data_IF_376476116712
#
_entry.id   IF_376476116712
#
_cell.length_a   1.000
_cell.length_b   1.000
_cell.length_c   1.000
_cell.angle_alpha   90.00
_cell.angle_beta   90.00
_cell.angle_gamma   90.00
#
_symmetry.space_group_name_H-M   'P 1'
#
loop_
_entity.id
_entity.type
_entity.pdbx_description
1 polymer ?
#
# COMPACT_ATOMS: atom_id res chain seq x y z
N UNK A 1 48.00 63.17 46.93
CA UNK A 1 47.44 62.94 45.44
C UNK A 1 46.81 61.28 45.33
N UNK A 2 46.50 60.46 45.97
CA UNK A 2 45.98 59.19 44.74
C UNK A 2 45.24 58.79 44.42
N UNK A 3 45.17 58.60 42.87
CA UNK A 3 44.35 58.08 41.78
C UNK A 3 44.03 56.57 41.96
N UNK A 4 42.49 56.53 42.70
CA UNK A 4 42.38 54.94 42.28
C UNK A 4 42.05 54.55 41.17
N UNK A 5 42.57 53.18 40.76
CA UNK A 5 41.74 52.71 39.03
C UNK A 5 40.63 51.67 40.16
N UNK A 6 39.86 51.71 39.18
CA UNK A 6 38.76 51.09 39.59
C UNK A 6 38.18 49.86 37.80
N UNK A 7 38.81 48.80 38.24
CA UNK A 7 38.86 48.06 36.89
C UNK A 7 37.53 47.37 36.78
N UNK A 8 36.92 47.37 36.12
CA UNK A 8 35.53 46.74 35.77
C UNK A 8 35.54 44.82 34.90
N UNK A 9 35.62 44.20 35.84
CA UNK A 9 35.76 43.19 35.34
C UNK A 9 34.36 42.63 34.16
N UNK A 10 34.23 42.72 32.56
CA UNK A 10 32.83 42.22 32.00
C UNK A 10 33.23 40.43 31.51
N UNK A 11 32.32 40.17 32.60
CA UNK A 11 31.23 38.58 32.62
C UNK A 11 31.24 38.40 30.96
N UNK A 12 31.63 38.23 30.47
CA UNK A 12 30.82 37.34 28.82
C UNK A 12 30.70 36.11 29.35
N UNK A 13 29.07 35.95 29.70
CA UNK A 13 28.31 34.87 28.96
C UNK A 13 28.06 34.32 28.21
N UNK A 14 29.18 33.40 27.99
CA UNK A 14 28.50 32.35 26.52
C UNK A 14 27.58 31.53 26.39
N UNK A 15 26.80 31.57 25.78
CA UNK A 15 25.42 30.95 25.58
C UNK A 15 25.50 30.10 24.49
N UNK A 16 26.44 28.58 24.85
CA UNK A 16 26.27 27.67 23.89
C UNK A 16 24.73 27.36 23.19
N UNK A 17 24.33 27.23 21.63
CA UNK A 17 23.43 26.76 21.66
C UNK A 17 23.57 25.45 21.87
N UNK A 18 22.53 24.62 22.64
CA UNK A 18 22.34 23.59 22.77
C UNK A 18 21.73 23.12 21.39
N UNK A 19 22.67 22.88 20.38
CA UNK A 19 21.94 21.56 19.48
C UNK A 19 21.59 20.27 19.85
N UNK A 20 20.09 20.47 19.81
CA UNK A 20 19.14 19.45 19.94
C UNK A 20 19.12 18.60 18.64
N UNK A 21 20.33 17.55 18.58
CA UNK A 21 20.32 16.78 17.66
C UNK A 21 19.01 15.69 18.00
N UNK A 22 18.11 16.53 17.08
CA UNK A 22 16.91 15.19 16.19
C UNK A 22 17.81 13.92 16.56
N UNK A 23 17.75 13.05 17.28
CA UNK A 23 18.10 11.71 17.03
C UNK A 23 16.79 11.11 16.31
N UNK A 24 16.27 10.75 15.12
CA UNK A 24 15.13 10.33 14.40
C UNK A 24 15.50 8.99 15.31
N UNK A 25 14.45 8.65 16.12
CA UNK A 25 14.36 7.48 16.74
C UNK A 25 13.30 6.84 15.53
N UNK A 26 14.15 6.06 15.53
CA UNK A 26 13.39 4.75 14.34
C UNK A 26 12.32 4.01 15.57
N UNK A 27 11.18 3.41 14.68
CA UNK A 27 9.78 3.42 15.62
C UNK A 27 10.01 2.05 16.05
N UNK A 28 9.69 1.56 17.30
CA UNK A 28 9.15 0.32 17.62
C UNK A 28 8.13 -0.11 17.09
N UNK A 29 7.97 -1.37 16.58
CA UNK A 29 6.87 -1.98 15.65
C UNK A 29 6.06 -2.89 17.10
N UNK A 30 5.02 -3.01 16.76
CA UNK A 30 4.09 -3.36 17.99
C UNK A 30 2.92 -4.17 16.94
N UNK A 31 2.67 -5.18 17.12
CA UNK A 31 1.23 -6.41 17.08
C UNK A 31 0.68 -5.33 17.73
N UNK A 32 -0.72 -5.77 16.88
CA UNK A 32 -2.26 -4.87 17.74
C UNK A 32 -2.93 -6.29 17.23
N UNK A 33 -4.28 -6.49 17.99
CA UNK A 33 -4.59 -7.60 17.74
C UNK A 33 -5.98 -6.50 18.13
N UNK A 34 -6.95 -7.31 17.90
CA UNK A 34 -8.68 -6.95 18.73
C UNK A 34 -8.51 -7.48 20.23
N UNK A 35 -9.12 -6.88 21.30
CA UNK A 35 -9.01 -7.33 22.78
C UNK A 35 -9.85 -8.55 22.80
N UNK A 36 -10.45 -9.48 21.53
CA UNK A 36 -11.01 -10.78 22.10
C UNK A 36 -10.36 -11.71 21.26
N UNK A 37 -9.12 -11.46 20.67
CA UNK A 37 -8.22 -12.41 19.48
C UNK A 37 -7.52 -13.53 20.49
N UNK A 38 -7.95 -14.33 19.52
CA UNK A 38 -7.11 -15.95 19.85
C UNK A 38 -6.51 -16.03 19.06
N UNK A 39 -5.51 -16.49 19.12
CA UNK A 39 -3.71 -16.67 18.21
C UNK A 39 -4.62 -18.40 17.21
N UNK A 40 -4.73 -17.95 15.83
CA UNK A 40 -5.10 -19.07 15.54
C UNK A 40 -3.98 -19.42 14.54
N UNK A 41 -2.40 -19.25 15.24
CA UNK A 41 -1.52 -20.13 14.23
C UNK A 41 -1.22 -19.64 12.54
N UNK A 42 -2.12 -18.19 12.64
CA UNK A 42 -1.83 -17.60 11.31
C UNK A 42 -0.25 -17.46 10.67
N UNK A 43 0.50 -17.17 9.61
CA UNK A 43 2.15 -16.40 9.64
C UNK A 43 1.60 -15.36 8.82
N UNK A 44 1.32 -14.55 10.25
CA UNK A 44 0.51 -12.76 9.89
C UNK A 44 -0.06 -12.20 11.20
N UNK A 45 0.08 -11.12 11.83
CA UNK A 45 -0.21 -10.29 12.26
C UNK A 45 -2.10 -9.63 12.06
N UNK A 46 -2.55 -9.70 13.23
CA UNK A 46 -3.57 -8.50 12.71
C UNK A 46 -3.30 -7.42 12.17
N UNK A 47 -2.73 -6.77 12.91
CA UNK A 47 -1.69 -5.07 12.45
C UNK A 47 -1.17 -4.98 13.11
N UNK A 48 0.21 -4.24 12.26
CA UNK A 48 1.46 -4.02 12.99
C UNK A 48 1.49 -2.37 12.97
N UNK A 49 1.63 -1.60 13.92
CA UNK A 49 2.06 -0.24 14.49
C UNK A 49 3.23 0.30 14.16
N UNK A 50 3.29 1.31 13.74
CA UNK A 50 4.91 1.57 13.71
C UNK A 50 4.58 3.29 13.98
N UNK A 51 4.61 3.89 14.88
CA UNK A 51 4.53 5.29 15.76
C UNK A 51 3.56 5.80 15.19
N UNK A 52 3.07 6.34 14.38
CA UNK A 52 1.42 6.97 14.28
C UNK A 52 0.80 6.18 13.27
N UNK A 53 1.47 5.29 12.31
CA UNK A 53 0.78 4.37 11.42
C UNK A 53 0.20 2.81 11.79
N UNK A 54 -0.90 2.93 11.35
CA UNK A 54 -1.18 1.23 11.56
C UNK A 54 -1.68 0.24 10.39
N UNK A 55 -0.87 -0.30 9.78
CA UNK A 55 -0.86 -1.31 8.81
C UNK A 55 -1.76 -2.05 8.87
N UNK A 56 -3.42 -2.98 8.51
CA UNK A 56 -4.31 -3.74 8.84
C UNK A 56 -4.00 -4.87 8.24
N UNK A 57 -4.19 -6.08 8.31
CA UNK A 57 -3.99 -7.11 7.32
C UNK A 57 -5.55 -7.28 6.82
N UNK A 58 -5.48 -7.73 5.90
CA UNK A 58 -6.70 -7.99 4.97
C UNK A 58 -7.92 -8.67 5.99
N UNK A 59 -9.16 -8.03 6.08
CA UNK A 59 -10.08 -8.56 6.82
C UNK A 59 -11.03 -9.11 5.73
N UNK A 60 -11.65 -10.45 5.96
CA UNK A 60 -12.57 -10.88 5.41
C UNK A 60 -14.00 -11.22 6.23
N UNK A 61 -15.19 -11.57 6.08
CA UNK A 61 -16.04 -11.28 6.55
C UNK A 61 -16.35 -12.55 7.52
N UNK A 62 -15.26 -13.52 8.03
CA UNK A 62 -15.56 -14.19 9.40
C UNK A 62 -15.52 -13.52 10.31
N UNK A 63 -16.84 -14.22 11.26
CA UNK A 63 -16.94 -13.60 12.73
C UNK A 63 -15.87 -14.26 13.58
N UNK A 64 -15.50 -14.18 15.17
CA UNK A 64 -14.43 -14.52 15.69
C UNK A 64 -15.09 -15.99 16.15
N UNK A 65 -16.03 -16.40 16.29
CA UNK A 65 -16.45 -18.32 16.15
C UNK A 65 -16.07 -18.73 15.21
N UNK A 66 -15.55 -18.33 13.80
CA UNK A 66 -15.29 -18.55 12.31
C UNK A 66 -16.49 -19.02 11.47
N UNK A 67 -17.38 -18.11 11.98
CA UNK A 67 -18.60 -18.44 10.84
C UNK A 67 -19.10 -17.36 10.25
N UNK A 68 -19.47 -17.61 8.65
CA UNK A 68 -19.65 -16.78 7.70
C UNK A 68 -21.04 -15.82 7.95
N UNK A 69 -21.37 -15.11 7.56
CA UNK A 69 -23.01 -14.02 7.31
C UNK A 69 -23.13 -14.65 5.81
N UNK A 70 -24.64 -15.06 6.10
CA UNK A 70 -25.61 -15.29 5.02
C UNK A 70 -25.39 -14.39 3.87
N UNK A 71 -26.01 -13.02 4.48
CA UNK A 71 -26.28 -11.76 3.05
C UNK A 71 -24.93 -11.31 2.63
N UNK A 72 -24.63 -10.91 1.44
CA UNK A 72 -23.24 -10.13 1.52
C UNK A 72 -23.40 -8.62 1.78
N UNK A 73 -24.54 -7.88 2.65
CA UNK A 73 -24.29 -6.52 2.96
C UNK A 73 -24.07 -6.90 4.44
N UNK A 74 -24.12 -8.22 5.20
CA UNK A 74 -23.93 -8.72 6.58
C UNK A 74 -22.36 -8.66 6.42
N UNK A 75 -21.68 -9.62 5.34
CA UNK A 75 -20.52 -9.64 5.24
C UNK A 75 -19.70 -8.64 4.95
N UNK A 76 -19.97 -7.52 4.31
CA UNK A 76 -19.43 -6.42 4.34
C UNK A 76 -19.50 -5.44 5.92
N UNK A 77 -20.18 -5.31 6.76
CA UNK A 77 -20.64 -5.20 7.93
C UNK A 77 -19.62 -5.85 8.64
N UNK A 78 -19.57 -7.18 8.49
CA UNK A 78 -18.49 -7.99 9.75
C UNK A 78 -17.15 -7.52 8.70
N UNK A 79 -16.74 -7.32 7.79
CA UNK A 79 -14.95 -6.71 7.13
C UNK A 79 -14.84 -5.45 8.49
N UNK A 80 -15.65 -4.55 8.11
CA UNK A 80 -15.52 -3.40 8.70
C UNK A 80 -15.35 -3.60 9.81
N UNK A 81 -16.74 -4.40 10.69
CA UNK A 81 -16.31 -4.48 12.18
C UNK A 81 -15.27 -5.14 12.90
N UNK A 82 -14.47 -6.50 12.28
CA UNK A 82 -13.44 -6.76 11.96
C UNK A 82 -12.36 -5.65 12.56
N UNK A 83 -12.28 -4.93 11.09
CA UNK A 83 -11.19 -4.19 10.91
C UNK A 83 -11.23 -2.95 12.09
N UNK A 84 -12.54 -2.60 12.60
CA UNK A 84 -12.96 -1.43 13.81
C UNK A 84 -11.92 -1.97 14.84
N UNK A 85 -12.34 -3.15 15.35
CA UNK A 85 -12.24 -4.32 16.44
C UNK A 85 -10.36 -4.36 16.40
N UNK A 86 -9.86 -4.44 15.56
CA UNK A 86 -8.08 -4.14 15.46
C UNK A 86 -8.04 -2.82 15.92
N UNK A 87 -8.67 -1.65 14.82
CA UNK A 87 -8.30 -0.69 15.35
C UNK A 87 -8.33 0.08 16.48
N UNK A 88 -9.47 -0.57 17.22
CA UNK A 88 -9.56 -0.06 18.94
C UNK A 88 -8.67 -0.92 19.50
N UNK A 89 -7.74 -1.86 19.18
CA UNK A 89 -6.92 -2.80 19.90
C UNK A 89 -5.81 -2.06 19.64
N UNK A 90 -5.78 -0.86 18.54
CA UNK A 90 -4.41 0.25 18.55
C UNK A 90 -4.87 1.52 19.31
N UNK A 91 -6.12 1.61 20.03
CA UNK A 91 -6.38 3.33 20.17
C UNK A 91 -6.98 3.74 19.37
N UNK A 92 -7.44 3.08 18.19
CA UNK A 92 -7.90 4.42 16.72
C UNK A 92 -9.75 3.38 16.82
N UNK A 93 -10.25 4.37 16.03
CA UNK A 93 -11.60 3.76 15.14
C UNK A 93 -11.36 4.19 13.57
N UNK A 94 -12.63 3.65 12.62
CA UNK A 94 -13.00 3.90 11.62
C UNK A 94 -12.50 4.83 10.99
N UNK A 95 -12.51 6.88 11.92
CA UNK A 95 -12.27 8.12 11.59
C UNK A 95 -10.84 7.86 11.59
N UNK A 96 -9.97 6.87 11.70
CA UNK A 96 -8.61 7.06 11.68
C UNK A 96 -7.73 6.45 10.09
N UNK A 97 -9.05 6.14 9.01
CA UNK A 97 -8.54 5.32 7.94
C UNK A 97 -8.39 6.71 7.29
N UNK A 98 -7.18 6.17 6.44
CA UNK A 98 -6.61 7.06 5.55
C UNK A 98 -6.96 5.93 3.79
N UNK A 99 -6.04 4.63 4.03
CA UNK A 99 -6.23 4.09 2.99
C UNK A 99 -7.19 2.81 2.90
N UNK A 100 -8.21 2.75 2.43
CA UNK A 100 -8.73 1.39 2.13
C UNK A 100 -8.64 1.01 0.45
N UNK A 101 -7.77 -0.46 0.31
CA UNK A 101 -8.27 -1.63 -0.52
C UNK A 101 -9.12 -2.63 -0.19
N UNK A 102 -10.47 -2.43 -1.07
CA UNK A 102 -11.34 -3.36 -1.45
C UNK A 102 -11.27 -4.65 -2.36
N UNK A 103 -11.54 -5.91 -2.08
CA UNK A 103 -11.26 -6.88 -2.74
C UNK A 103 -12.76 -7.65 -3.00
N UNK A 104 -13.32 -7.76 -4.13
CA UNK A 104 -15.08 -8.33 -4.33
C UNK A 104 -14.54 -9.48 -5.23
N UNK A 105 -14.96 -10.76 -4.93
CA UNK A 105 -15.15 -11.46 -5.80
C UNK A 105 -15.89 -11.64 -6.93
N UNK A 106 -17.38 -11.04 -7.20
CA UNK A 106 -18.30 -9.99 -7.94
C UNK A 106 -18.48 -8.99 -7.37
N UNK A 107 -18.37 -7.58 -8.61
CA UNK A 107 -18.58 -6.34 -9.04
C UNK A 107 -19.78 -6.03 -8.72
N UNK A 108 -20.81 -7.02 -9.19
CA UNK A 108 -21.89 -6.92 -9.18
C UNK A 108 -22.91 -6.18 -7.47
N UNK A 109 -21.70 -6.84 -6.69
CA UNK A 109 -22.52 -6.50 -5.30
C UNK A 109 -21.51 -4.98 -5.16
N UNK A 110 -20.91 -4.44 -6.09
CA UNK A 110 -20.30 -3.21 -5.46
C UNK A 110 -21.14 -1.84 -4.76
N UNK A 111 -22.69 -2.05 -5.59
CA UNK A 111 -23.64 -1.14 -5.27
C UNK A 111 -23.95 -1.52 -3.39
N UNK A 112 -23.92 -2.43 -3.09
CA UNK A 112 -24.59 -2.88 -1.78
C UNK A 112 -23.41 -2.17 -0.89
N UNK A 113 -21.86 -2.79 -1.33
CA UNK A 113 -20.81 -2.72 -0.57
C UNK A 113 -20.65 -1.42 -0.16
N UNK A 114 -21.29 -0.41 -1.23
CA UNK A 114 -20.60 1.08 -1.09
C UNK A 114 -21.99 1.59 0.09
N UNK A 115 -22.81 1.03 -0.05
CA UNK A 115 -24.07 1.16 1.02
C UNK A 115 -23.69 1.31 2.70
N UNK A 116 -23.64 0.08 2.86
CA UNK A 116 -22.57 -0.60 3.88
C UNK A 116 -21.92 0.07 4.39
N UNK A 117 -20.62 0.49 3.08
CA UNK A 117 -19.39 1.10 3.59
C UNK A 117 -20.04 2.46 4.44
N UNK A 118 -20.98 3.83 3.12
CA UNK A 118 -21.00 4.77 3.55
C UNK A 118 -21.77 5.14 5.50
N UNK A 119 -22.71 4.04 5.10
CA UNK A 119 -23.29 4.10 6.40
C UNK A 119 -22.12 3.46 7.74
N UNK A 120 -21.35 2.90 7.71
CA UNK A 120 -20.14 2.49 8.98
C UNK A 120 -18.96 3.32 8.88
N UNK A 121 -18.55 3.96 8.03
CA UNK A 121 -17.47 4.66 8.27
C UNK A 121 -17.98 6.19 8.49
N UNK A 122 -18.63 6.73 7.72
CA UNK A 122 -19.37 8.21 7.98
C UNK A 122 -18.55 9.16 7.84
N UNK A 123 -18.62 10.46 8.38
CA UNK A 123 -17.69 11.46 8.46
C UNK A 123 -16.52 11.76 6.89
N UNK A 124 -15.41 11.87 7.13
CA UNK A 124 -14.16 12.00 6.36
C UNK A 124 -13.75 10.96 5.68
N UNK A 125 -14.11 10.24 4.71
CA UNK A 125 -13.81 9.08 4.11
C UNK A 125 -12.15 8.95 3.78
N UNK A 126 -11.72 7.53 3.60
CA UNK A 126 -10.68 7.76 3.49
C UNK A 126 -10.61 7.54 1.72
N UNK A 127 -8.85 7.35 1.81
CA UNK A 127 -8.85 6.80 -0.26
C UNK A 127 -8.85 5.81 -0.20
N UNK A 128 -10.16 5.19 -1.35
CA UNK A 128 -9.92 3.91 -1.71
C UNK A 128 -10.02 3.51 -3.03
N UNK A 129 -9.53 1.94 -2.77
CA UNK A 129 -9.69 1.10 -4.11
C UNK A 129 -10.61 0.10 -4.46
N UNK A 130 -11.46 -0.62 -5.21
CA UNK A 130 -11.94 -1.19 -5.28
C UNK A 130 -11.82 -2.07 -6.89
N UNK A 131 -11.30 -3.70 -6.21
CA UNK A 131 -11.40 -4.21 -7.24
C UNK A 131 -12.14 -5.50 -7.36
N UNK A 132 -12.38 -5.85 -8.14
CA UNK A 132 -13.18 -7.18 -9.12
C UNK A 132 -11.75 -9.02 -8.98
N UNK A 133 -11.64 -9.59 -7.94
CA UNK A 133 -10.51 -10.59 -8.08
C UNK A 133 -11.14 -11.80 -8.54
N UNK A 134 -10.35 -12.59 -8.55
CA UNK A 134 -10.58 -14.34 -8.83
C UNK A 134 -11.10 -15.02 -7.68
N UNK A 135 -10.50 -14.62 -6.39
CA UNK A 135 -10.80 -15.24 -5.22
C UNK A 135 -9.83 -14.39 -4.05
N UNK A 136 -10.47 -15.10 -2.96
CA UNK A 136 -10.51 -14.71 -1.62
C UNK A 136 -10.20 -15.83 -0.77
N UNK A 137 -9.17 -15.55 0.77
CA UNK A 137 -8.83 -16.96 1.49
C UNK A 137 -10.40 -17.60 2.30
N UNK A 138 -10.41 -18.42 2.11
CA UNK A 138 -11.18 -18.94 3.56
C UNK A 138 -12.93 -18.89 2.44
N UNK A 139 -13.18 -18.42 1.80
CA UNK A 139 -14.81 -18.40 0.97
C UNK A 139 -15.09 -17.32 1.39
N UNK A 140 -13.87 -16.29 1.61
CA UNK A 140 -15.10 -14.67 1.53
C UNK A 140 -15.18 -14.05 0.45
N UNK A 141 -16.36 -13.65 0.08
CA UNK A 141 -17.08 -12.83 -1.26
C UNK A 141 -16.35 -11.07 -1.29
N UNK A 142 -15.97 -10.85 -0.20
CA UNK A 142 -15.33 -9.14 0.27
C UNK A 142 -14.18 -9.87 0.97
N UNK A 143 -13.08 -9.13 1.12
CA UNK A 143 -11.82 -8.20 1.66
C UNK A 143 -11.30 -7.16 1.52
N UNK A 144 -11.30 -6.69 3.11
CA UNK A 144 -10.66 -5.09 2.86
C UNK A 144 -9.34 -5.10 3.81
N UNK A 145 -8.53 -4.44 3.09
CA UNK A 145 -7.08 -4.06 3.84
C UNK A 145 -7.11 -2.85 4.02
N UNK A 146 -6.40 -2.45 5.63
CA UNK A 146 -6.73 -0.56 5.56
C UNK A 146 -4.68 -0.29 6.52
N UNK A 147 -4.85 1.19 5.81
CA UNK A 147 -3.94 1.81 6.34
C UNK A 147 -4.88 2.89 7.55
N UNK A 148 -4.05 3.14 9.13
CA UNK A 148 -4.73 4.11 9.29
C UNK A 148 -3.49 4.92 10.33
N UNK A 149 -4.13 5.88 10.43
CA UNK A 149 -2.76 6.70 11.64
C UNK A 149 -3.34 7.76 12.98
N UNK A 150 -2.91 7.68 13.98
CA UNK A 150 -2.90 7.67 14.99
C UNK A 150 -4.11 8.77 15.62
N UNK A 151 -3.83 10.00 15.02
CA UNK A 151 -4.77 11.66 14.83
C UNK A 151 -5.50 11.51 13.49
N UNK A 152 -6.74 11.28 13.77
CA UNK A 152 -7.49 11.33 12.89
C UNK A 152 -7.28 13.00 11.79
N UNK A 153 -7.18 13.85 13.06
CA UNK A 153 -6.93 15.64 12.82
C UNK A 153 -5.76 15.85 11.94
N UNK A 154 -4.85 14.78 11.55
CA UNK A 154 -3.45 15.38 10.70
C UNK A 154 -4.14 14.73 9.02
N UNK A 155 -5.30 14.09 8.80
CA UNK A 155 -5.44 13.43 7.80
C UNK A 155 -6.36 14.56 7.05
N UNK A 156 -6.17 15.09 5.55
CA UNK A 156 -7.09 16.05 4.33
C UNK A 156 -7.43 15.32 3.20
N UNK A 157 -8.70 15.36 2.97
CA UNK A 157 -8.62 14.70 1.72
C UNK A 157 -8.70 15.89 0.78
N UNK A 158 -8.23 15.60 -0.18
CA UNK A 158 -7.63 16.46 -1.75
C UNK A 158 -8.79 15.95 -2.63
N UNK A 159 -9.31 17.48 -2.83
CA UNK A 159 -10.31 17.72 -4.30
C UNK A 159 -9.64 18.49 -5.04
N UNK A 160 -9.39 17.67 -5.99
CA UNK A 160 -9.37 18.97 -7.29
C UNK A 160 -10.33 19.71 -7.97
N UNK A 161 -10.43 20.77 -8.09
CA UNK A 161 -11.41 21.53 -8.82
C UNK A 161 -11.68 20.65 -9.84
N UNK A 162 -10.98 20.37 -10.90
CA UNK A 162 -11.71 19.79 -12.15
C UNK A 162 -12.49 18.14 -11.47
N UNK A 163 -12.79 17.57 -10.47
CA UNK A 163 -13.43 16.51 -10.32
C UNK A 163 -14.71 16.77 -9.45
N UNK A 164 -15.76 16.00 -10.36
CA UNK A 164 -16.78 16.03 -9.40
C UNK A 164 -16.84 15.48 -8.44
N UNK A 165 -17.62 16.68 -7.07
CA UNK A 165 -17.69 15.87 -6.15
C UNK A 165 -19.57 15.06 -6.14
N UNK A 166 -19.54 14.17 -5.74
CA UNK A 166 -21.27 13.72 -5.78
C UNK A 166 -21.68 13.51 -3.89
N UNK A 167 -22.65 13.43 -3.71
CA UNK A 167 -23.18 13.67 -2.46
C UNK A 167 -22.51 12.36 -1.34
N UNK A 168 -22.44 10.80 -1.93
CA UNK A 168 -21.09 9.94 -1.56
C UNK A 168 -20.31 9.80 -2.61
N UNK A 169 -19.04 10.08 -2.44
CA UNK A 169 -17.85 10.12 -3.08
C UNK A 169 -16.50 9.66 -2.25
N UNK A 170 -16.07 9.23 -2.61
CA UNK A 170 -14.58 9.18 -1.97
C UNK A 170 -13.84 9.76 -2.56
N UNK A 171 -12.84 10.30 -1.67
CA UNK A 171 -12.01 11.48 -2.02
C UNK A 171 -11.14 10.74 -2.92
N UNK A 172 -10.54 11.82 -3.90
CA UNK A 172 -9.16 11.02 -4.75
C UNK A 172 -8.18 10.96 -3.94
N UNK A 173 -7.90 11.56 -3.13
CA UNK A 173 -6.78 11.16 -2.27
C UNK A 173 -6.88 11.31 -0.92
N UNK A 174 -6.63 10.93 -0.20
CA UNK A 174 -6.10 11.03 1.21
C UNK A 174 -4.68 11.51 1.18
N UNK A 175 -4.48 12.73 2.46
CA UNK A 175 -3.26 13.16 2.85
C UNK A 175 -3.13 12.83 4.23
N UNK A 176 -2.13 12.35 4.96
CA UNK A 176 -1.89 12.24 6.28
C UNK A 176 -0.33 12.50 6.49
N UNK A 177 0.19 14.09 7.37
CA UNK A 177 1.69 14.43 7.16
C UNK A 177 2.08 14.42 5.77
N UNK A 178 3.44 13.66 5.90
CA UNK A 178 3.61 14.24 4.31
C UNK A 178 2.95 12.90 3.36
N UNK A 179 2.77 11.84 3.44
CA UNK A 179 2.36 10.98 2.94
C UNK A 179 1.21 11.29 2.37
N UNK A 180 0.70 11.22 1.36
CA UNK A 180 -0.46 10.77 0.41
C UNK A 180 -0.62 9.51 0.00
N UNK A 181 -2.41 9.01 -0.07
CA UNK A 181 -2.67 8.10 -0.29
C UNK A 181 -3.75 8.04 -1.23
N UNK A 182 -3.49 7.89 -2.63
CA UNK A 182 -4.67 7.86 -4.06
C UNK A 182 -5.34 6.81 -3.74
N UNK A 183 -6.58 7.18 -4.13
CA UNK A 183 -7.90 6.33 -4.48
C UNK A 183 -7.29 5.85 -5.68
N UNK A 184 -7.96 4.64 -6.18
CA UNK A 184 -8.04 4.07 -7.39
C UNK A 184 -8.44 5.44 -8.87
N UNK A 185 -7.93 5.92 -9.84
CA UNK A 185 -8.09 6.59 -10.69
C UNK A 185 -7.92 5.57 -11.64
N UNK A 186 -8.93 6.23 -12.76
CA UNK A 186 -9.73 6.04 -13.35
C UNK A 186 -9.35 6.24 -15.27
N UNK A 187 -9.62 5.90 -15.90
CA UNK A 187 -9.49 6.52 -17.41
C UNK A 187 -10.82 7.17 -17.79
N UNK A 188 -11.45 7.50 -16.73
CA UNK A 188 -12.63 8.53 -16.91
C UNK A 188 -12.06 10.31 -16.62
N UNK A 189 -12.82 10.50 -17.78
CA UNK A 189 -12.39 12.15 -17.70
C UNK A 189 -13.10 12.75 -16.72
N UNK A 190 -12.78 13.30 -15.57
CA UNK A 190 -13.28 13.98 -14.25
C UNK A 190 -14.54 14.97 -14.42
N UNK A 191 -14.87 15.38 -15.44
CA UNK A 191 -15.71 16.70 -15.33
C UNK A 191 -16.76 15.70 -16.15
N UNK A 192 -16.23 14.96 -17.32
CA UNK A 192 -18.02 14.60 -17.71
C UNK A 192 -18.22 13.24 -17.55
N UNK A 193 -17.26 11.91 -17.04
CA UNK A 193 -17.34 10.94 -16.74
C UNK A 193 -17.19 9.66 -18.29
N UNK A 194 -16.70 11.08 -19.64
CA UNK A 194 -16.46 10.05 -20.62
C UNK A 194 -15.09 9.25 -20.65
N UNK A 195 -15.40 7.94 -20.96
CA UNK A 195 -13.78 6.92 -21.62
C UNK A 195 -13.26 7.03 -22.61
N UNK A 196 -12.15 7.29 -22.73
CA UNK A 196 -12.01 7.31 -24.43
C UNK A 196 -11.56 5.70 -24.59
N UNK A 197 -12.13 5.22 -26.03
CA UNK A 197 -12.25 4.35 -26.73
C UNK A 197 -10.80 3.59 -26.83
N UNK A 198 -9.77 3.97 -26.82
CA UNK A 198 -8.06 3.84 -27.47
C UNK A 198 -7.91 3.10 -26.04
N UNK A 199 -7.24 1.74 -25.73
CA UNK A 199 -6.88 1.98 -24.47
C UNK A 199 -5.41 2.43 -23.76
N UNK A 200 -4.23 2.56 -24.87
CA UNK A 200 -3.23 3.86 -24.63
C UNK A 200 -4.06 4.88 -24.04
N UNK A 201 -4.79 5.35 -25.60
CA UNK A 201 -5.61 7.08 -24.10
C UNK A 201 -6.17 6.81 -23.03
N UNK A 202 -6.29 5.47 -22.60
CA UNK A 202 -7.34 5.44 -21.07
C UNK A 202 -6.29 4.98 -20.31
N UNK A 203 -4.92 4.50 -20.61
CA UNK A 203 -3.67 4.49 -19.46
C UNK A 203 -3.45 6.10 -19.08
N UNK A 204 -3.12 7.00 -20.83
CA UNK A 204 -2.80 8.20 -20.54
C UNK A 204 -3.87 9.18 -19.64
N UNK A 205 -5.15 8.92 -20.05
CA UNK A 205 -6.57 9.56 -19.22
C UNK A 205 -5.83 9.04 -17.65
N UNK A 206 -5.87 7.84 -17.24
CA UNK A 206 -5.75 7.72 -16.15
C UNK A 206 -4.70 8.18 -15.49
N UNK A 207 -3.51 8.22 -16.01
CA UNK A 207 -2.18 9.06 -15.01
C UNK A 207 -2.00 10.10 -15.20
N UNK A 208 -2.77 11.19 -16.21
CA UNK A 208 -2.97 12.44 -16.30
C UNK A 208 -4.51 12.96 -15.02
N UNK A 209 -4.85 11.60 -14.61
CA UNK A 209 -5.83 12.38 -13.56
C UNK A 209 -4.95 12.05 -12.20
N UNK A 210 -4.37 10.90 -12.11
CA UNK A 210 -3.25 10.78 -11.09
C UNK A 210 -2.78 12.23 -11.00
N UNK A 211 -1.85 12.32 -12.32
CA UNK A 211 -1.36 14.19 -12.45
C UNK A 211 -2.13 15.60 -11.53
N UNK A 212 -3.07 15.34 -11.63
CA UNK A 212 -4.14 16.18 -11.39
C UNK A 212 -4.53 16.11 -10.09
N UNK A 213 -4.56 15.29 -9.45
CA UNK A 213 -4.88 14.63 -7.82
C UNK A 213 -3.30 14.85 -7.19
N UNK A 214 -2.13 14.68 -7.57
CA UNK A 214 -0.84 15.05 -7.04
C UNK A 214 -0.87 16.57 -7.18
N UNK A 215 -0.83 17.30 -7.98
CA UNK A 215 -1.04 18.52 -8.44
C UNK A 215 -1.65 19.73 -7.28
N UNK A 216 -3.33 18.88 -7.22
CA UNK A 216 -3.99 19.47 -5.70
C UNK A 216 -3.27 19.10 -3.98
N UNK A 217 -2.22 18.41 -4.47
CA UNK A 217 -1.97 18.22 -3.13
C UNK A 217 -0.76 18.75 -3.34
N UNK A 218 -0.05 19.98 -4.21
CA UNK A 218 1.48 20.58 -4.36
C UNK A 218 2.59 19.83 -4.31
N UNK A 219 2.05 18.39 -5.36
CA UNK A 219 3.24 17.17 -5.72
C UNK A 219 2.89 16.94 -7.00
N UNK A 220 3.82 16.23 -7.89
CA UNK A 220 4.05 15.39 -8.67
C UNK A 220 4.14 14.18 -9.22
N UNK A 221 4.15 13.60 -10.44
CA UNK A 221 4.69 12.10 -10.31
C UNK A 221 5.61 11.62 -10.19
N UNK A 222 6.61 12.68 -9.57
CA UNK A 222 8.00 12.50 -9.32
C UNK A 222 7.94 11.53 -7.36
N UNK A 223 6.72 12.51 -6.95
CA UNK A 223 6.55 12.54 -5.73
C UNK A 223 6.21 10.93 -5.41
N UNK A 224 5.55 10.22 -6.35
CA UNK A 224 5.31 8.94 -6.12
C UNK A 224 5.99 8.00 -5.87
N UNK A 225 5.89 7.20 -4.37
CA UNK A 225 6.84 6.36 -4.01
C UNK A 225 6.29 5.11 -4.26
N UNK A 226 5.07 4.40 -4.66
CA UNK A 226 4.43 3.30 -5.06
C UNK A 226 3.05 3.24 -5.97
N UNK A 227 2.90 2.51 -6.67
CA UNK A 227 1.87 2.51 -7.84
C UNK A 227 1.10 1.34 -8.12
N UNK A 228 0.10 1.08 -8.31
CA UNK A 228 -0.99 0.03 -8.68
C UNK A 228 -1.28 0.19 -10.08
N UNK A 229 -0.85 -0.39 -10.94
CA UNK A 229 -1.68 -0.09 -11.86
C UNK A 229 -2.44 -1.81 -11.85
N UNK A 230 -3.67 -1.80 -12.34
CA UNK A 230 -4.73 -2.84 -12.30
C UNK A 230 -5.26 -3.03 -13.59
N UNK A 231 -5.13 -3.83 -14.52
CA UNK A 231 -5.27 -4.60 -15.70
C UNK A 231 -6.72 -5.71 -15.59
N UNK A 232 -7.38 -5.20 -16.18
CA UNK A 232 -8.38 -6.17 -16.89
C UNK A 232 -8.28 -7.25 -17.93
N UNK A 233 -7.46 -6.76 -19.00
CA UNK A 233 -6.64 -7.79 -19.65
C UNK A 233 -5.19 -7.61 -19.47
N UNK A 234 -4.67 -8.49 -19.15
CA UNK A 234 -3.06 -8.72 -19.33
C UNK A 234 -2.56 -8.53 -20.46
N UNK A 235 -2.88 -9.09 -21.10
CA UNK A 235 -2.59 -8.83 -22.88
C UNK A 235 -2.06 -7.87 -23.25
N UNK A 236 -2.77 -6.73 -22.27
CA UNK A 236 -2.40 -5.46 -22.81
C UNK A 236 -1.47 -4.65 -21.99
N UNK A 237 -0.85 -5.43 -20.96
CA UNK A 237 0.27 -4.90 -20.22
C UNK A 237 1.60 -4.38 -21.00
N UNK A 238 1.91 -4.98 -22.17
CA UNK A 238 3.32 -3.98 -22.88
C UNK A 238 2.56 -2.82 -23.56
N UNK A 239 1.32 -2.62 -23.95
CA UNK A 239 0.92 -1.46 -24.26
C UNK A 239 0.75 -0.39 -23.00
N UNK A 240 0.08 -0.77 -22.07
CA UNK A 240 0.18 -0.20 -21.04
C UNK A 240 1.46 0.22 -20.69
N UNK A 241 2.23 -0.61 -20.24
CA UNK A 241 4.34 0.04 -20.02
C UNK A 241 4.70 0.63 -21.05
N UNK A 242 4.12 0.91 -22.57
CA UNK A 242 5.03 1.91 -23.12
C UNK A 242 4.57 3.24 -22.94
N UNK A 243 3.00 3.54 -22.39
CA UNK A 243 2.66 5.14 -21.94
C UNK A 243 3.08 5.43 -20.64
N UNK A 244 2.89 4.07 -20.00
CA UNK A 244 3.78 4.32 -18.12
C UNK A 244 4.87 4.99 -18.14
N UNK A 245 5.79 4.46 -19.42
CA UNK A 245 7.01 4.99 -19.12
C UNK A 245 7.76 6.30 -19.02
N UNK A 246 6.31 6.55 -19.37
CA UNK A 246 7.13 8.10 -20.23
C UNK A 246 6.55 9.72 -19.37
N UNK A 247 6.38 8.87 -18.27
CA UNK A 247 5.70 9.77 -16.99
C UNK A 247 6.89 9.75 -16.19
N UNK A 248 7.94 9.11 -16.13
CA UNK A 248 9.12 8.55 -15.32
C UNK A 248 10.25 8.59 -15.84
N UNK A 249 11.61 9.03 -15.28
CA UNK A 249 12.74 8.67 -15.11
C UNK A 249 13.17 7.69 -14.86
N UNK A 250 14.13 7.05 -16.40
CA UNK A 250 15.02 5.99 -16.11
C UNK A 250 15.57 5.50 -14.85
N UNK A 251 15.76 4.73 -13.96
CA UNK A 251 15.87 4.08 -12.88
C UNK A 251 15.35 4.92 -11.76
N UNK A 252 14.55 5.64 -12.03
CA UNK A 252 13.99 6.40 -10.78
C UNK A 252 12.15 6.31 -10.46
N UNK A 253 11.53 5.50 -11.48
CA UNK A 253 10.53 4.96 -11.31
C UNK A 253 9.68 4.59 -9.98
N UNK A 254 8.56 4.66 -9.52
CA UNK A 254 8.15 4.08 -8.11
C UNK A 254 8.39 2.97 -8.53
N UNK A 255 8.40 2.54 -7.02
CA UNK A 255 7.90 0.85 -7.01
C UNK A 255 6.72 0.69 -7.32
N UNK A 256 6.22 -0.93 -7.54
CA UNK A 256 5.08 -0.96 -8.43
C UNK A 256 4.93 -2.84 -8.38
N UNK A 257 4.07 -2.96 -8.34
CA UNK A 257 3.07 -3.71 -8.54
C UNK A 257 2.02 -3.90 -9.54
N UNK A 258 2.03 -4.06 -10.68
CA UNK A 258 1.22 -4.95 -11.54
C UNK A 258 -0.14 -5.54 -11.35
N UNK A 259 -1.39 -5.45 -11.29
CA UNK A 259 -1.99 -7.02 -10.88
C UNK A 259 -3.19 -6.85 -12.30
N UNK A 260 -3.38 -8.04 -12.81
CA UNK A 260 -4.52 -8.92 -13.68
C UNK A 260 -5.60 -8.82 -12.36
N UNK A 261 -6.45 -8.15 -12.72
CA UNK A 261 -8.18 -8.41 -11.63
C UNK A 261 -9.26 -8.84 -12.94
N UNK A 262 -10.23 -9.32 -12.11
CA UNK A 262 -11.46 -9.28 -12.99
C UNK A 262 -12.23 -8.51 -13.75
N UNK A 263 -12.18 -7.10 -13.07
CA UNK A 263 -12.93 -7.03 -13.01
C UNK A 263 -12.97 -5.18 -12.33
N UNK A 264 -13.26 -3.77 -13.05
CA UNK A 264 -13.06 -2.55 -13.14
C UNK A 264 -14.21 -2.19 -12.80
N UNK A 265 -14.20 -1.05 -11.52
CA UNK A 265 -15.38 -0.03 -11.66
C UNK A 265 -15.06 0.84 -12.98
N UNK A 266 -16.63 1.01 -13.05
CA UNK A 266 -17.00 1.90 -14.15
C UNK A 266 -16.75 1.78 -15.53
N UNK A 267 -16.30 0.52 -16.16
CA UNK A 267 -16.26 0.11 -17.25
C UNK A 267 -15.48 0.54 -17.99
N UNK A 268 -13.67 1.14 -17.81
CA UNK A 268 -12.89 0.93 -18.09
C UNK A 268 -11.58 0.32 -17.81
N UNK A 269 -10.84 -0.35 -18.57
CA UNK A 269 -9.85 -1.55 -18.84
C UNK A 269 -8.24 -1.06 -18.07
N UNK A 270 -8.41 0.21 -16.96
CA UNK A 270 -7.07 0.17 -16.50
C UNK A 270 -7.45 1.47 -15.51
N UNK A 271 -7.02 1.40 -14.45
CA UNK A 271 -6.77 2.06 -13.19
C UNK A 271 -5.44 2.04 -12.19
N UNK A 272 -5.30 3.34 -11.84
CA UNK A 272 -4.13 3.16 -11.02
C UNK A 272 -4.35 3.93 -9.58
N UNK A 273 -3.42 3.23 -8.53
CA UNK A 273 -3.63 3.78 -7.45
C UNK A 273 -2.30 4.09 -6.56
N UNK A 274 -1.67 4.49 -5.60
CA UNK A 274 -0.64 4.54 -5.30
C UNK A 274 -0.26 5.06 -3.94
N UNK A 275 1.20 6.00 -3.73
CA UNK A 275 1.14 6.49 -2.22
C UNK A 275 2.29 7.31 -2.88
N UNK A 276 2.20 8.84 -2.28
CA UNK A 276 2.92 9.81 -2.66
C UNK A 276 3.81 10.40 -1.15
N UNK A 277 4.89 10.60 -1.45
CA UNK A 277 6.07 11.42 -0.76
C UNK A 277 5.89 13.12 -0.81
N UNK A 278 5.84 13.45 0.16
CA UNK A 278 5.89 15.33 -0.12
C UNK A 278 7.24 15.83 -0.30
N UNK A 279 7.84 15.25 0.55
CA UNK A 279 9.77 16.20 0.22
C UNK A 279 10.02 15.29 -0.86
N UNK A 280 10.77 15.17 -1.72
CA UNK A 280 11.50 14.50 -2.85
C UNK A 280 12.83 14.63 -2.62
N UNK A 281 13.21 15.12 -1.10
CA UNK A 281 14.86 14.83 -0.91
C UNK A 281 15.08 13.23 0.32
N UNK A 282 13.83 13.05 0.85
CA UNK A 282 13.98 11.88 1.40
C UNK A 282 13.64 10.50 0.75
N UNK A 283 13.27 10.71 -0.82
CA UNK A 283 12.37 10.03 -1.80
C UNK A 283 14.03 8.93 -2.19
N UNK A 284 14.63 8.22 -2.53
CA UNK A 284 15.21 7.53 -2.79
C UNK A 284 15.16 6.08 -3.89
N UNK A 285 15.41 5.74 -4.89
CA UNK A 285 15.40 4.73 -5.25
C UNK A 285 16.59 3.67 -5.31
N UNK A 286 16.14 2.75 -4.46
CA UNK A 286 17.09 1.58 -3.73
C UNK A 286 17.28 0.62 -5.48
N UNK A 287 18.96 0.50 -6.03
CA UNK A 287 19.13 -0.39 -6.99
C UNK A 287 19.91 -1.83 -6.11
N UNK A 288 19.87 -2.73 -5.95
CA UNK A 288 20.39 -4.47 -5.45
C UNK A 288 21.03 -4.27 -7.26
N UNK A 289 22.31 -4.74 -6.93
CA UNK A 289 23.19 -4.97 -7.62
C UNK A 289 23.31 -5.67 -8.78
N UNK A 290 22.29 -7.08 -7.98
CA UNK A 290 22.28 -8.13 -9.21
C UNK A 290 20.40 -7.93 -9.78
N UNK A 291 19.54 -6.80 -9.54
CA UNK A 291 18.19 -6.70 -10.44
C UNK A 291 18.82 -5.16 -11.28
N UNK A 292 18.48 -5.30 -12.92
CA UNK A 292 18.77 -4.41 -13.70
C UNK A 292 17.79 -3.57 -13.36
N UNK A 293 18.06 -2.23 -13.77
CA UNK A 293 17.04 -1.23 -14.00
C UNK A 293 15.81 -1.53 -14.68
N UNK A 294 15.28 -1.21 -14.51
CA UNK A 294 13.57 -1.17 -15.52
C UNK A 294 12.84 0.40 -15.73
N UNK A 295 12.66 0.65 -17.01
CA UNK A 295 11.67 1.39 -17.15
C UNK A 295 10.44 2.09 -16.62
N UNK A 296 10.18 0.80 -15.81
CA UNK A 296 8.60 0.86 -15.56
C UNK A 296 8.35 0.54 -13.90
N UNK A 297 9.71 -0.06 -13.33
CA UNK A 297 10.04 0.16 -12.33
C UNK A 297 10.95 -0.08 -11.23
N UNK A 298 11.35 0.67 -10.05
CA UNK A 298 12.73 0.27 -9.45
C UNK A 298 12.07 -0.41 -8.60
N UNK A 299 13.24 -1.43 -8.53
CA UNK A 299 12.75 -2.56 -7.03
C UNK A 299 12.18 -2.13 -6.15
N UNK A 300 12.37 -0.79 -5.71
CA UNK A 300 12.13 -0.47 -4.12
C UNK A 300 12.00 1.46 -4.30
N UNK A 301 11.37 2.02 -3.10
CA UNK A 301 11.67 3.42 -2.71
C UNK A 301 11.88 3.43 -1.72
N UNK A 302 12.62 3.68 -1.14
CA UNK A 302 12.95 4.71 0.54
C UNK A 302 12.74 5.77 0.07
N UNK A 303 11.42 5.63 1.49
CA UNK A 303 11.18 7.50 2.07
C UNK A 303 11.54 7.58 3.31
N UNK A 304 12.16 8.64 3.80
CA UNK A 304 12.73 8.67 4.87
C UNK A 304 13.56 6.90 5.46
N UNK A 305 12.59 6.25 6.50
CA UNK A 305 12.66 5.42 7.45
C UNK A 305 11.95 3.90 6.61
N UNK A 306 11.01 4.35 5.54
CA UNK A 306 9.90 3.13 4.89
C UNK A 306 10.21 2.85 3.45
N UNK A 307 10.72 1.84 3.77
CA UNK A 307 10.73 1.31 2.32
C UNK A 307 9.56 0.65 1.44
N UNK A 308 9.35 0.98 0.30
CA UNK A 308 7.78 0.61 -0.45
C UNK A 308 8.79 -0.41 -1.56
N UNK A 309 8.39 -1.43 -1.61
CA UNK A 309 9.29 -2.77 -2.27
C UNK A 309 8.37 -3.32 -3.37
N UNK A 310 8.43 -3.26 -4.67
CA UNK A 310 8.31 -3.62 -5.83
C UNK A 310 7.35 -5.07 -5.50
N UNK A 311 6.51 -5.50 -6.58
CA UNK A 311 6.23 -6.93 -6.01
C UNK A 311 7.02 -7.77 -7.15
N UNK A 312 7.27 -8.58 -6.59
CA UNK A 312 8.47 -9.66 -6.76
C UNK A 312 7.75 -10.69 -6.90
N UNK A 313 7.90 -12.23 -8.07
CA UNK A 313 7.71 -13.09 -8.14
C UNK A 313 8.92 -14.19 -8.24
N UNK A 314 8.65 -15.40 -8.11
CA UNK A 314 10.36 -16.70 -8.45
C UNK A 314 10.70 -15.89 -9.85
N UNK A 315 10.88 -14.87 -10.28
CA UNK A 315 12.15 -14.56 -11.33
C UNK A 315 13.07 -14.65 -10.72
N UNK A 316 14.35 -15.21 -11.87
CA UNK A 316 15.52 -14.77 -11.46
C UNK A 316 16.14 -14.50 -12.58
N UNK A 317 17.09 -13.21 -11.63
CA UNK A 317 17.62 -12.13 -12.41
C UNK A 317 18.46 -12.86 -13.85
N UNK A 318 18.44 -12.49 -14.90
CA UNK A 318 19.01 -12.32 -16.03
C UNK A 318 18.15 -13.95 -16.89
N UNK A 319 17.76 -14.71 -16.16
CA UNK A 319 17.31 -15.99 -16.58
C UNK A 319 15.55 -16.64 -16.77
N UNK A 320 14.59 -15.18 -15.83
CA UNK A 320 13.13 -15.27 -15.94
C UNK A 320 12.62 -16.55 -14.67
N UNK A 321 11.64 -16.98 -15.16
CA UNK A 321 11.14 -17.88 -14.34
C UNK A 321 11.54 -19.36 -14.85
N UNK A 322 12.16 -20.02 -14.10
CA UNK A 322 13.31 -21.24 -14.60
C UNK A 322 12.33 -22.31 -14.43
N UNK A 323 11.23 -22.35 -13.03
CA UNK A 323 10.49 -23.76 -12.93
C UNK A 323 9.23 -23.21 -12.40
N UNK A 324 8.30 -24.42 -12.43
CA UNK A 324 6.70 -24.37 -12.11
C UNK A 324 6.38 -24.90 -10.73
N UNK A 325 7.65 -25.08 -10.05
CA UNK A 325 7.29 -25.63 -8.13
C UNK A 325 7.08 -24.06 -7.91
N UNK A 326 5.93 -24.39 -7.03
CA UNK A 326 5.31 -23.20 -6.48
C UNK A 326 6.39 -22.62 -5.39
N UNK A 327 6.91 -23.76 -4.75
CA UNK A 327 7.43 -23.25 -3.12
C UNK A 327 9.14 -22.43 -3.45
N UNK A 328 10.12 -23.30 -4.81
CA UNK A 328 10.77 -22.81 -5.29
C UNK A 328 10.76 -21.19 -5.86
N UNK A 329 9.70 -21.10 -6.42
CA UNK A 329 9.13 -19.79 -7.09
C UNK A 329 8.88 -19.17 -5.97
N UNK A 330 8.03 -19.07 -4.62
CA UNK A 330 8.11 -18.41 -3.59
C UNK A 330 9.25 -18.06 -2.76
N UNK A 331 10.02 -19.47 -2.34
CA UNK A 331 11.90 -19.51 -2.25
C UNK A 331 12.81 -17.44 -3.11
N UNK A 332 12.38 -17.95 -4.39
CA UNK A 332 12.89 -16.90 -5.31
C UNK A 332 12.53 -15.63 -5.11
N UNK A 333 11.29 -15.45 -5.20
CA UNK A 333 10.64 -14.11 -4.76
C UNK A 333 10.51 -13.32 -3.39
N UNK A 334 10.87 -14.64 -1.57
CA UNK A 334 11.38 -13.84 -0.72
C UNK A 334 12.81 -13.25 -1.18
N UNK A 335 13.92 -13.99 -1.55
CA UNK A 335 15.33 -13.88 -2.49
C UNK A 335 15.56 -12.06 -2.75
N UNK A 336 14.36 -12.18 -3.58
CA UNK A 336 14.25 -11.10 -4.75
C UNK A 336 13.86 -9.66 -3.45
N UNK A 337 12.68 -10.06 -2.70
CA UNK A 337 12.52 -8.83 -2.14
C UNK A 337 13.37 -8.77 -0.74
N UNK A 338 14.54 -9.79 -0.32
CA UNK A 338 15.43 -9.62 0.63
C UNK A 338 16.21 -8.80 -0.24
N UNK A 339 16.59 -9.12 -1.24
CA UNK A 339 17.74 -8.06 -2.27
C UNK A 339 17.56 -6.47 -2.16
N UNK A 340 16.17 -6.35 -2.53
CA UNK A 340 15.68 -4.71 -1.65
C UNK A 340 15.79 -4.11 -0.61
N UNK A 341 15.56 -5.19 0.38
CA UNK A 341 15.66 -4.81 1.96
C UNK A 341 16.99 -4.62 2.60
N UNK A 342 18.16 -5.66 1.91
CA UNK A 342 19.60 -5.85 2.23
C UNK A 342 19.89 -4.17 1.54
N UNK A 343 19.56 -3.85 0.70
CA UNK A 343 20.34 -2.58 -0.61
C UNK A 343 19.85 -1.37 0.51
N UNK A 344 18.69 -1.00 1.16
CA UNK A 344 18.12 -0.56 2.19
C UNK A 344 19.36 -0.73 3.53
N UNK A 345 19.12 -1.46 3.62
CA UNK A 345 20.18 -2.04 4.92
C UNK A 345 19.26 -1.86 6.28
N UNK A 346 18.02 -2.82 5.53
CA UNK A 346 16.61 -3.82 6.74
C UNK A 346 16.94 -5.26 6.13
N UNK A 347 15.92 -5.78 6.83
CA UNK A 347 15.59 -7.29 6.84
C UNK A 347 14.38 -7.59 7.00
N UNK A 348 14.03 -8.88 6.44
CA UNK A 348 12.59 -9.19 7.55
C UNK A 348 11.56 -9.00 8.46
N UNK A 349 12.35 -8.46 9.36
CA UNK A 349 11.89 -7.87 10.77
C UNK A 349 11.92 -6.77 10.50
N UNK A 350 12.35 -5.82 9.64
CA UNK A 350 11.44 -4.62 9.51
C UNK A 350 10.03 -4.32 8.31
N UNK A 351 10.15 -5.41 8.16
CA UNK A 351 8.53 -5.44 7.17
C UNK A 351 7.19 -5.74 7.73
N UNK A 352 6.48 -4.75 7.67
CA UNK A 352 5.28 -4.38 8.05
C UNK A 352 3.91 -4.56 7.79
N UNK A 353 4.05 -4.44 6.18
CA UNK A 353 3.14 -5.06 5.54
C UNK A 353 3.69 -5.64 4.35
N UNK A 354 2.80 -6.80 4.03
CA UNK A 354 2.68 -7.40 2.93
C UNK A 354 1.55 -7.96 2.54
N UNK A 355 1.54 -7.97 0.44
CA UNK A 355 0.53 -8.17 -0.26
C UNK A 355 1.22 -9.28 -1.26
N UNK A 356 0.36 -10.48 -1.07
CA UNK A 356 0.14 -11.92 -1.65
C UNK A 356 -0.63 -11.66 -2.44
N UNK A 357 -0.19 -11.73 -3.77
CA UNK A 357 -0.99 -12.28 -4.93
C UNK A 357 -1.03 -14.08 -5.64
N UNK A 358 -1.61 -14.33 -5.30
CA UNK A 358 -1.54 -15.83 -5.55
C UNK A 358 -2.15 -16.08 -6.74
N UNK A 359 -1.47 -16.95 -7.94
CA UNK A 359 -2.01 -17.46 -9.15
C UNK A 359 -3.33 -18.03 -8.98
N UNK A 360 -3.33 -18.98 -8.10
CA UNK A 360 -4.37 -20.13 -7.61
C UNK A 360 -4.43 -20.33 -6.16
N UNK A 361 -5.74 -20.50 -5.30
CA UNK A 361 -6.16 -20.36 -4.19
C UNK A 361 -5.78 -21.66 -3.47
N UNK A 362 -5.13 -22.29 -4.21
CA UNK A 362 -4.88 -23.88 -4.17
C UNK A 362 -3.48 -24.35 -3.48
N UNK A 363 -2.66 -22.90 -3.43
CA UNK A 363 -1.58 -22.39 -3.35
C UNK A 363 -1.39 -22.20 -2.19
N UNK A 364 -2.39 -21.48 -1.39
CA UNK A 364 -2.68 -20.45 -0.11
C UNK A 364 -2.29 -21.22 1.38
N UNK A 365 -1.83 -22.65 1.40
CA UNK A 365 -1.81 -23.73 2.30
C UNK A 365 -0.28 -23.59 2.02
N UNK A 366 0.31 -24.36 1.01
CA UNK A 366 1.86 -24.06 0.81
C UNK A 366 2.16 -22.87 0.71
N UNK A 367 1.68 -22.33 0.36
CA UNK A 367 2.18 -20.37 0.77
C UNK A 367 2.30 -20.39 2.38
N UNK A 368 1.26 -20.33 2.95
CA UNK A 368 0.97 -20.34 4.49
C UNK A 368 2.60 -20.90 4.97
N UNK A 369 2.75 -21.67 4.72
CA UNK A 369 3.60 -22.72 5.58
C UNK A 369 5.13 -22.54 5.13
N UNK A 370 5.32 -22.41 4.07
CA UNK A 370 6.70 -22.05 3.53
C UNK A 370 6.90 -20.21 3.65
N UNK A 371 5.95 -19.23 3.78
CA UNK A 371 5.46 -18.10 3.95
C UNK A 371 6.04 -17.55 5.97
N UNK A 372 5.63 -18.34 6.53
CA UNK A 372 6.08 -18.39 7.61
C UNK A 372 7.58 -18.49 8.62
N UNK A 373 7.98 -18.93 7.42
CA UNK A 373 9.70 -19.54 7.68
C UNK A 373 10.76 -18.41 7.39
N UNK A 374 10.18 -17.01 6.98
CA UNK A 374 11.42 -15.91 6.98
C UNK A 374 10.76 -14.87 7.78
N UNK A 375 9.40 -15.28 8.69
CA UNK A 375 9.38 -14.36 10.10
C UNK A 375 9.77 -15.22 11.27
N UNK A 376 10.72 -14.66 12.07
CA UNK A 376 11.36 -15.51 13.13
C UNK A 376 10.16 -14.85 14.35
N UNK A 377 10.44 -13.59 14.41
CA UNK A 377 9.87 -13.12 15.77
C UNK A 377 8.42 -12.58 15.81
N UNK A 378 8.20 -11.77 14.65
CA UNK A 378 7.09 -10.75 14.20
C UNK A 378 6.58 -11.22 13.10
N UNK A 379 5.70 -11.74 12.63
CA UNK A 379 4.93 -11.10 11.15
C UNK A 379 4.52 -10.22 11.01
N UNK A 380 4.77 -9.65 9.31
CA UNK A 380 3.98 -8.43 9.14
C UNK A 380 2.05 -8.23 9.30
N UNK A 381 1.43 -7.44 9.15
CA UNK A 381 0.55 -7.62 8.34
C UNK A 381 0.17 -8.39 7.10
N UNK A 382 -0.80 -8.50 6.60
CA UNK A 382 -0.75 -9.46 5.20
C UNK A 382 -2.21 -9.48 4.30
N UNK A 383 -2.21 -9.04 3.48
CA UNK A 383 -3.61 -9.31 2.59
C UNK A 383 -2.76 -10.39 1.67
N UNK A 384 -3.94 -11.10 1.12
CA UNK A 384 -3.99 -12.41 0.01
C UNK A 384 -4.96 -12.38 -0.77
N UNK A 385 -5.16 -12.07 -1.77
CA UNK A 385 -5.77 -12.31 -3.24
C UNK A 385 -5.49 -12.95 -4.17
N UNK A 386 -6.04 -14.07 -5.25
CA UNK A 386 -5.68 -14.49 -5.71
C UNK A 386 -6.48 -13.89 -7.20
N UNK A 387 -5.33 -13.19 -7.94
CA UNK A 387 -5.15 -12.07 -9.12
C UNK A 387 -5.30 -13.36 -10.25
N UNK A 388 -5.88 -12.71 -11.35
CA UNK A 388 -6.16 -13.55 -12.74
C UNK A 388 -5.45 -13.69 -13.65
N UNK A 389 -4.37 -14.21 -13.06
CA UNK A 389 -2.96 -14.82 -14.18
C UNK A 389 -3.67 -15.40 -15.42
N UNK A 390 -3.08 -15.26 -16.72
CA UNK A 390 -3.26 -15.88 -17.97
C UNK A 390 -2.28 -17.43 -17.88
N UNK A 391 -3.38 -18.13 -18.33
CA UNK A 391 -2.73 -19.56 -18.00
C UNK A 391 -1.48 -19.93 -18.75
N UNK A 392 -1.23 -19.48 -19.47
CA UNK A 392 0.68 -19.43 -20.22
C UNK A 392 1.57 -18.74 -18.99
N UNK A 393 1.11 -17.87 -17.95
CA UNK A 393 2.21 -17.04 -17.24
C UNK A 393 2.23 -18.47 -16.35
N UNK A 394 4.17 -18.17 -16.62
CA UNK A 394 4.65 -19.29 -15.44
C UNK A 394 4.30 -18.68 -14.10
N UNK A 395 4.73 -17.77 -13.90
CA UNK A 395 4.60 -16.90 -12.13
C UNK A 395 3.05 -17.46 -11.29
N UNK A 396 3.76 -18.41 -10.65
CA UNK A 396 2.45 -18.70 -9.52
C UNK A 396 2.13 -17.96 -8.10
N UNK A 397 2.83 -16.67 -8.14
CA UNK A 397 2.56 -16.05 -6.91
C UNK A 397 3.20 -14.42 -7.74
N UNK A 398 3.20 -13.51 -6.75
CA UNK A 398 3.44 -12.09 -6.49
C UNK A 398 3.49 -11.60 -5.27
N UNK A 399 4.88 -11.02 -4.43
CA UNK A 399 4.51 -10.42 -3.44
C UNK A 399 5.38 -9.37 -3.42
N UNK A 400 4.65 -7.60 -2.47
CA UNK A 400 5.04 -6.68 -2.10
C UNK A 400 5.23 -6.77 -0.60
N UNK A 401 6.26 -5.53 -0.54
CA UNK A 401 6.47 -5.36 1.00
C UNK A 401 6.45 -3.73 1.24
N UNK A 402 6.02 -3.42 2.42
CA UNK A 402 6.05 -2.11 3.20
C UNK A 402 6.76 -2.22 3.95
N UNK A 403 8.31 -1.88 4.30
CA UNK A 403 9.22 -1.92 6.01
C UNK A 403 9.47 -0.88 5.97
N UNK A 404 9.41 -0.99 7.24
CA UNK A 404 9.82 0.46 8.09
C UNK A 404 11.23 0.06 9.36
N UNK A 405 12.43 0.71 8.71
CA UNK A 405 13.23 0.59 9.93
C UNK A 405 12.92 0.40 11.29
N UNK A 406 13.81 -0.50 11.69
CA UNK A 406 13.36 -1.07 13.63
C UNK A 406 14.77 -0.07 14.09
N UNK A 407 14.47 0.10 15.46
CA UNK A 407 15.46 0.63 16.07
C UNK A 407 16.22 -0.80 16.59
N UNK A 408 17.09 -0.63 16.19
CA UNK A 408 18.52 -1.59 16.24
C UNK A 408 19.32 -1.11 17.73
#
# INVERSE_FOLDING_TARGET
MLRTSTSICALILIVAPALASLVLRAAEHQVVDPANFKPHGRPYSSAIRVGDTLYVSGQGSQKPDGTLPGSFDERVRQCLENIRAILRGGGMDLQNLVSLHVYLTDLNNLETMNRVYWELIGGQLPARTVLGVANLPGGNTVEITAIAVADPKSKRAIWPASFRKGKQSDPPAVQAGEILYLSAQSAADPKTGSLPEDYSAQVKQALENVGVVLSAAGMSHKNLLWVNPYLDDFKRYGEMNKVYETYFEFGNTPGRGTIHVNALPGGGHVVFSGIAGQDLAKRKAVKPRNMPLSPTASPGILYGDTLYLSAKSGFIPGQGIVTSDFELQLRQSMRNLLDGLEEAEMDFSDVVSAIVYLKDMKDYAAMNDLYRTFFKDTSPSRTTIQQNFDKETRTGEQISFIAVRRKK
#
